data_IF_233892759179
#
_entry.id   IF_233892759179
#
_cell.length_a   1.000
_cell.length_b   1.000
_cell.length_c   1.000
_cell.angle_alpha   90.00
_cell.angle_beta   90.00
_cell.angle_gamma   90.00
#
_symmetry.space_group_name_H-M   'P 1'
#
loop_
_entity.id
_entity.type
_entity.pdbx_description
1 polymer ?
#
# COMPACT_ATOMS: atom_id res chain seq x y z
N UNK A 1 26.66 44.48 -52.41
CA UNK A 1 25.09 43.66 -52.25
C UNK A 1 25.80 42.10 -52.27
N UNK A 2 26.42 41.75 -50.75
CA UNK A 2 27.14 40.19 -50.78
C UNK A 2 27.11 40.41 -49.61
N UNK A 3 26.04 40.10 -48.61
CA UNK A 3 26.67 39.36 -47.11
C UNK A 3 24.80 38.76 -46.71
N UNK A 4 24.76 37.78 -47.34
CA UNK A 4 23.24 37.06 -47.45
C UNK A 4 23.47 35.14 -47.36
N UNK A 5 24.20 34.91 -47.82
CA UNK A 5 24.72 33.57 -47.56
C UNK A 5 24.83 32.45 -46.17
N UNK A 6 26.14 33.55 -45.53
CA UNK A 6 27.10 32.60 -44.79
C UNK A 6 26.40 31.96 -43.19
N UNK A 7 25.09 33.38 -42.91
CA UNK A 7 24.18 32.75 -42.11
C UNK A 7 23.28 32.26 -41.72
N UNK A 8 22.52 31.65 -43.14
CA UNK A 8 21.77 30.33 -43.18
C UNK A 8 22.39 28.99 -43.33
N UNK A 9 23.45 29.13 -43.74
CA UNK A 9 24.58 27.83 -43.34
C UNK A 9 24.63 27.26 -42.16
N UNK A 10 24.89 28.68 -40.77
CA UNK A 10 24.98 28.43 -39.33
C UNK A 10 24.16 28.12 -39.15
N UNK A 11 22.58 28.20 -38.87
CA UNK A 11 21.44 28.10 -38.72
C UNK A 11 21.07 26.51 -38.93
N UNK A 12 21.34 26.50 -40.23
CA UNK A 12 20.78 24.61 -40.63
C UNK A 12 21.99 23.64 -40.08
N UNK A 13 23.48 24.14 -39.61
CA UNK A 13 24.26 23.22 -38.63
C UNK A 13 24.05 23.02 -37.50
N UNK A 14 23.58 24.46 -36.99
CA UNK A 14 22.62 24.36 -35.87
C UNK A 14 21.54 23.45 -35.61
N UNK A 15 20.74 22.68 -36.49
CA UNK A 15 19.58 21.93 -36.23
C UNK A 15 19.63 20.48 -36.77
N UNK A 16 21.28 20.08 -36.90
CA UNK A 16 22.08 18.82 -36.96
C UNK A 16 22.10 18.18 -35.64
N UNK A 17 22.24 19.01 -35.17
CA UNK A 17 22.99 17.93 -33.60
C UNK A 17 21.57 18.07 -32.00
N UNK A 18 20.99 17.84 -32.54
CA UNK A 18 19.60 17.40 -32.08
C UNK A 18 19.57 16.35 -32.48
N UNK A 19 19.86 15.29 -32.68
CA UNK A 19 19.27 13.74 -32.96
C UNK A 19 18.41 14.24 -31.53
N UNK A 20 17.10 13.21 -31.18
CA UNK A 20 16.39 13.16 -30.35
C UNK A 20 17.70 11.55 -29.55
N UNK A 21 18.10 11.63 -28.81
CA UNK A 21 18.72 10.47 -27.91
C UNK A 21 17.44 10.45 -27.44
N UNK A 22 17.22 8.71 -28.36
CA UNK A 22 16.23 7.99 -27.85
C UNK A 22 16.67 7.53 -26.74
N UNK A 23 16.48 7.93 -25.44
CA UNK A 23 16.67 7.44 -24.30
C UNK A 23 15.57 6.11 -24.80
N UNK A 24 16.24 5.03 -24.91
CA UNK A 24 15.96 3.44 -25.07
C UNK A 24 16.35 3.08 -23.36
N UNK A 25 15.31 4.04 -22.79
CA UNK A 25 15.20 3.30 -21.35
C UNK A 25 14.50 2.35 -22.56
N UNK A 26 15.19 0.73 -21.51
CA UNK A 26 14.19 0.10 -21.62
C UNK A 26 13.87 -0.16 -20.57
N UNK A 27 12.67 0.13 -20.58
CA UNK A 27 11.65 -0.18 -19.70
C UNK A 27 11.68 -1.91 -18.98
N UNK A 28 12.58 -1.92 -18.25
CA UNK A 28 13.19 -2.70 -17.48
C UNK A 28 11.74 -3.64 -16.71
N UNK A 29 10.73 -4.18 -17.89
CA UNK A 29 9.17 -4.48 -17.44
C UNK A 29 9.20 -5.70 -16.65
N UNK A 30 9.25 -6.21 -15.64
CA UNK A 30 8.70 -7.34 -14.63
C UNK A 30 7.47 -7.63 -14.49
N UNK A 31 7.10 -8.85 -14.99
CA UNK A 31 5.76 -9.31 -15.16
C UNK A 31 6.15 -10.68 -14.11
N UNK A 32 5.32 -10.71 -13.02
CA UNK A 32 5.10 -11.62 -11.91
C UNK A 32 3.44 -12.38 -12.40
N UNK A 33 3.36 -13.35 -11.78
CA UNK A 33 2.43 -14.07 -11.66
C UNK A 33 1.88 -14.85 -10.69
N UNK A 34 0.77 -15.14 -10.09
CA UNK A 34 1.03 -16.14 -8.61
C UNK A 34 -0.69 -16.51 -8.47
N UNK A 35 -1.20 -17.01 -7.48
CA UNK A 35 -2.65 -17.18 -6.99
C UNK A 35 -2.71 -17.03 -5.79
N UNK A 36 -3.23 -16.55 -5.26
CA UNK A 36 -4.28 -15.98 -3.94
C UNK A 36 -5.21 -16.62 -3.32
N UNK A 37 -4.98 -17.11 -2.20
CA UNK A 37 -6.30 -17.84 -1.61
C UNK A 37 -6.68 -17.16 -0.14
N UNK A 38 -7.73 -16.31 -0.88
CA UNK A 38 -8.57 -15.60 0.23
C UNK A 38 -9.57 -16.60 1.29
N UNK A 39 -8.82 -16.90 2.49
CA UNK A 39 -9.80 -18.00 3.41
C UNK A 39 -10.80 -17.58 4.27
N UNK A 40 -12.03 -17.30 4.02
CA UNK A 40 -12.67 -16.71 5.04
C UNK A 40 -13.35 -18.13 6.31
N UNK A 41 -13.93 -19.08 5.97
CA UNK A 41 -13.86 -20.02 6.14
C UNK A 41 -13.07 -21.01 7.06
N UNK A 42 -13.52 -22.09 7.58
CA UNK A 42 -13.18 -23.04 8.67
C UNK A 42 -12.24 -22.57 9.69
N UNK A 43 -11.01 -23.56 10.12
CA UNK A 43 -10.91 -23.38 10.84
C UNK A 43 -9.43 -22.53 11.18
N UNK A 44 -9.11 -22.36 10.34
CA UNK A 44 -7.42 -21.35 10.21
C UNK A 44 -8.02 -20.44 9.16
N UNK A 45 -8.61 -19.61 8.99
CA UNK A 45 -8.95 -18.58 8.62
C UNK A 45 -7.96 -17.82 7.89
N UNK A 46 -7.91 -17.07 7.16
CA UNK A 46 -6.54 -16.07 6.53
C UNK A 46 -6.79 -14.54 6.44
N UNK A 47 -8.57 -14.76 6.29
CA UNK A 47 -8.82 -13.37 6.14
C UNK A 47 -10.05 -13.41 7.16
N UNK A 48 -10.13 -12.39 7.87
CA UNK A 48 -10.62 -12.08 9.08
C UNK A 48 -11.68 -10.88 9.56
N UNK A 49 -13.02 -10.67 9.73
CA UNK A 49 -13.55 -9.41 9.84
C UNK A 49 -13.01 -9.06 10.90
N UNK A 50 -12.66 -7.19 10.91
CA UNK A 50 -12.54 -6.77 12.02
C UNK A 50 -13.08 -5.19 12.24
N UNK A 51 -13.64 -5.11 11.42
CA UNK A 51 -14.47 -3.89 11.39
C UNK A 51 -16.13 -4.32 11.06
N UNK A 52 -17.30 -4.22 11.81
CA UNK A 52 -18.07 -4.68 11.33
C UNK A 52 -19.11 -2.87 11.25
N UNK A 53 -19.30 -2.88 9.68
CA UNK A 53 -19.55 -1.18 8.67
C UNK A 53 -20.95 -0.94 9.27
N UNK A 54 -21.07 0.45 9.17
CA UNK A 54 -22.64 1.02 9.25
C UNK A 54 -23.75 0.26 8.52
N UNK A 55 -23.51 -1.06 7.80
CA UNK A 55 -24.23 -0.97 6.49
C UNK A 55 -26.20 -1.78 7.79
N UNK A 56 -27.22 -1.87 6.13
CA UNK A 56 -28.20 -2.55 6.79
C UNK A 56 -28.30 -3.82 6.47
N UNK A 57 -29.50 -4.05 7.37
CA UNK A 57 -29.27 -5.97 7.53
C UNK A 57 -29.05 -6.95 6.21
N UNK A 58 -29.26 -6.15 5.26
CA UNK A 58 -28.58 -6.84 3.75
C UNK A 58 -27.76 -6.61 3.12
N UNK A 59 -26.65 -7.76 2.81
CA UNK A 59 -25.49 -7.35 2.26
C UNK A 59 -25.54 -6.63 1.14
N UNK A 60 -24.21 -5.91 0.88
CA UNK A 60 -24.42 -5.44 -0.43
C UNK A 60 -23.43 -6.67 -1.27
N UNK A 61 -22.48 -6.88 -0.83
CA UNK A 61 -22.31 -8.03 -1.31
C UNK A 61 -22.34 -9.86 -0.88
N UNK A 62 -23.35 -10.24 -1.04
CA UNK A 62 -23.65 -11.56 -0.67
C UNK A 62 -23.25 -12.88 -0.71
N UNK A 63 -22.32 -12.67 -1.88
CA UNK A 63 -21.11 -13.44 -2.05
C UNK A 63 -19.78 -13.66 -0.90
N UNK A 64 -19.90 -12.33 -0.71
CA UNK A 64 -18.88 -12.03 0.65
C UNK A 64 -19.57 -12.25 2.01
N UNK A 65 -20.66 -12.13 2.46
CA UNK A 65 -20.99 -11.48 3.36
C UNK A 65 -21.09 -10.30 3.73
N UNK A 66 -20.78 -9.29 3.28
CA UNK A 66 -20.27 -7.64 3.94
C UNK A 66 -21.34 -7.11 3.49
N UNK A 67 -21.56 -6.17 4.02
CA UNK A 67 -22.48 -4.75 3.97
C UNK A 67 -21.25 -3.70 4.19
N UNK A 68 -21.92 -2.44 3.44
CA UNK A 68 -20.96 -1.58 3.19
C UNK A 68 -20.36 -1.03 4.92
N UNK A 69 -18.76 -0.95 4.51
CA UNK A 69 -18.35 -0.07 5.11
C UNK A 69 -17.73 -1.57 6.30
N UNK A 70 -18.05 -2.90 6.58
CA UNK A 70 -17.27 -4.36 7.03
C UNK A 70 -15.79 -3.82 6.00
N UNK A 71 -15.04 -4.50 7.61
CA UNK A 71 -13.57 -4.64 7.03
C UNK A 71 -12.89 -5.96 7.18
N UNK A 72 -12.07 -6.50 6.56
CA UNK A 72 -11.12 -7.35 6.98
C UNK A 72 -10.28 -7.27 6.81
N UNK A 73 -9.27 -8.01 7.74
CA UNK A 73 -7.68 -8.24 7.85
C UNK A 73 -7.29 -9.34 7.05
N UNK A 74 -6.19 -9.49 6.46
CA UNK A 74 -5.88 -10.26 5.43
C UNK A 74 -4.13 -10.56 5.64
N UNK A 75 -4.07 -12.54 5.91
CA UNK A 75 -2.81 -12.67 5.42
C UNK A 75 -2.64 -14.13 4.21
N UNK A 76 -3.13 -13.64 3.49
CA UNK A 76 -3.19 -14.93 2.65
C UNK A 76 -2.29 -15.63 2.07
N UNK A 77 -2.11 -16.67 1.12
CA UNK A 77 -1.15 -17.58 0.69
C UNK A 77 -0.98 -17.33 -0.59
N UNK A 78 0.19 -16.71 -1.21
CA UNK A 78 0.43 -16.94 -2.63
C UNK A 78 1.09 -17.98 -3.16
N UNK A 79 0.83 -18.84 -4.78
CA UNK A 79 1.20 -19.88 -4.88
C UNK A 79 1.70 -19.85 -6.28
N UNK A 80 2.42 -20.53 -6.51
CA UNK A 80 2.81 -21.06 -8.35
C UNK A 80 1.42 -21.25 -9.39
N UNK A 81 0.66 -21.86 -8.72
CA UNK A 81 -0.74 -22.61 -9.43
C UNK A 81 -1.90 -22.41 -8.46
N UNK A 82 -2.83 -22.41 -9.03
CA UNK A 82 -4.20 -22.21 -8.56
C UNK A 82 -4.66 -23.54 -7.64
N UNK A 83 -3.63 -24.93 -7.32
CA UNK A 83 -3.88 -25.84 -6.29
C UNK A 83 -3.31 -24.84 -4.86
N UNK A 84 -3.82 -24.98 -3.92
CA UNK A 84 -3.20 -24.49 -3.03
C UNK A 84 -2.09 -25.00 -1.97
N UNK A 85 -2.14 -26.08 -2.71
CA UNK A 85 -1.00 -27.30 -1.46
C UNK A 85 0.13 -27.35 -2.82
N UNK A 86 0.22 -26.27 -3.95
CA UNK A 86 1.41 -25.98 -4.83
C UNK A 86 2.61 -24.71 -3.92
N UNK A 87 3.91 -24.73 -4.55
CA UNK A 87 4.74 -24.21 -4.15
C UNK A 87 4.17 -23.05 -3.43
N UNK A 88 4.33 -22.48 -2.34
CA UNK A 88 4.50 -21.03 -1.95
C UNK A 88 5.30 -20.43 -2.27
N UNK A 89 4.96 -18.80 -3.10
CA UNK A 89 5.44 -17.98 -3.61
C UNK A 89 5.83 -16.81 -2.56
N UNK A 90 4.83 -16.05 -1.86
CA UNK A 90 4.52 -14.96 -1.11
C UNK A 90 3.64 -15.16 -0.40
N UNK A 91 3.04 -13.73 0.11
CA UNK A 91 1.76 -13.81 1.06
C UNK A 91 1.10 -12.46 0.42
N UNK A 92 -0.12 -12.48 0.43
CA UNK A 92 -0.69 -10.71 0.75
C UNK A 92 -1.00 -10.06 2.09
N UNK A 93 -0.79 -9.52 2.23
CA UNK A 93 -1.32 -8.79 3.62
C UNK A 93 -1.82 -7.15 3.44
N UNK A 94 -2.84 -7.09 4.08
CA UNK A 94 -3.72 -5.82 4.44
C UNK A 94 -4.48 -5.60 4.81
N UNK A 95 -5.54 -5.14 3.92
CA UNK A 95 -7.19 -4.71 4.62
C UNK A 95 -8.14 -4.67 3.04
N UNK A 96 -9.11 -5.52 2.92
CA UNK A 96 -10.60 -5.49 2.52
C UNK A 96 -11.74 -4.20 3.22
N UNK A 97 -12.04 -3.30 2.37
CA UNK A 97 -13.17 -2.67 2.88
C UNK A 97 -14.52 -2.96 1.62
N UNK A 98 -15.83 -3.04 2.29
CA UNK A 98 -16.71 -3.08 0.98
C UNK A 98 -17.03 -1.10 1.03
N UNK A 99 -16.42 -0.76 0.21
CA UNK A 99 -16.81 0.53 -0.24
C UNK A 99 -17.58 1.45 -0.97
N UNK A 100 -18.34 0.51 -1.86
CA UNK A 100 -19.75 0.83 -1.99
C UNK A 100 -20.58 0.62 -1.47
N UNK A 101 -22.09 1.20 -1.79
CA UNK A 101 -23.23 0.87 -0.83
C UNK A 101 -24.39 0.78 -1.84
N UNK A 102 -23.78 0.58 -3.17
CA UNK A 102 -24.75 -0.01 -4.47
C UNK A 102 -24.29 -1.11 -5.21
N UNK A 103 -22.53 -1.48 -4.81
CA UNK A 103 -22.35 -2.89 -5.48
C UNK A 103 -21.36 -3.44 -4.82
N UNK A 104 -20.76 -4.79 -5.09
CA UNK A 104 -19.71 -5.41 -4.22
C UNK A 104 -18.34 -4.71 -4.54
N UNK A 105 -18.06 -4.13 -4.33
CA UNK A 105 -16.49 -2.87 -4.48
C UNK A 105 -16.36 -3.15 -3.44
N UNK A 106 -14.94 -3.92 -3.12
CA UNK A 106 -13.71 -3.58 -2.12
C UNK A 106 -12.83 -2.56 -2.38
N UNK A 107 -12.37 -1.59 -1.76
CA UNK A 107 -11.23 -1.26 -1.73
C UNK A 107 -9.83 -1.97 -1.17
N UNK A 108 -9.40 -2.33 -1.76
CA UNK A 108 -8.23 -3.21 -1.57
C UNK A 108 -7.16 -2.50 -0.70
N UNK A 109 -6.43 -2.41 0.44
CA UNK A 109 -5.20 -2.04 0.59
C UNK A 109 -4.02 -2.83 1.13
N UNK A 110 -2.90 -3.47 0.07
CA UNK A 110 -2.23 -4.51 0.72
C UNK A 110 -1.17 -4.39 0.31
N UNK A 111 0.14 -5.21 0.63
CA UNK A 111 1.40 -5.88 0.73
C UNK A 111 1.44 -7.29 -0.19
N UNK A 112 1.63 -7.37 -1.47
CA UNK A 112 2.12 -8.57 -2.00
C UNK A 112 4.14 -8.61 -1.44
N UNK A 113 4.00 -9.82 -0.21
CA UNK A 113 4.69 -9.81 0.01
C UNK A 113 5.49 -11.08 -0.19
N UNK A 114 7.17 -10.94 -1.21
CA UNK A 114 7.91 -12.11 -1.54
C UNK A 114 8.65 -12.93 -0.73
N UNK A 115 8.68 -14.36 -0.91
CA UNK A 115 9.02 -15.16 0.12
C UNK A 115 10.00 -16.50 -0.58
N UNK A 116 9.93 -15.92 -1.99
CA UNK A 116 10.90 -17.46 -2.76
C UNK A 116 11.52 -16.81 -3.66
N UNK A 117 12.71 -17.26 -4.34
CA UNK A 117 13.46 -17.16 -5.14
C UNK A 117 14.47 -15.44 -5.19
N UNK A 118 14.47 -15.07 -6.24
CA UNK A 118 15.35 -13.91 -6.40
C UNK A 118 14.81 -12.48 -5.60
N UNK A 119 13.37 -12.42 -5.85
CA UNK A 119 12.46 -11.83 -4.71
C UNK A 119 12.09 -11.76 -3.26
N UNK A 120 13.02 -13.16 -2.76
CA UNK A 120 12.42 -13.01 -1.21
C UNK A 120 13.21 -11.40 -0.53
N UNK A 121 12.06 -11.13 0.09
CA UNK A 121 12.06 -10.22 1.40
C UNK A 121 11.70 -8.85 0.36
N UNK A 122 11.37 -9.09 -0.72
CA UNK A 122 10.76 -7.40 -1.70
C UNK A 122 9.88 -7.72 -1.78
N UNK A 123 8.71 -6.35 -1.67
CA UNK A 123 7.06 -6.25 -1.45
C UNK A 123 6.75 -5.63 -2.35
N UNK A 124 5.43 -5.34 -2.65
CA UNK A 124 4.74 -4.32 -3.91
C UNK A 124 3.50 -4.01 -2.71
N UNK A 125 3.46 -2.51 -3.00
CA UNK A 125 2.34 -2.02 -2.42
C UNK A 125 1.34 -1.88 -3.80
N UNK A 126 -0.20 -2.32 -3.36
CA UNK A 126 -1.16 -2.55 -4.21
C UNK A 126 -2.05 -2.08 -2.97
N UNK A 127 -3.39 -0.87 -4.55
CA UNK A 127 -4.22 -0.71 -3.99
C UNK A 127 -4.74 0.37 -4.58
N UNK A 128 -6.69 -0.04 -4.78
CA UNK A 128 -7.40 0.15 -5.82
C UNK A 128 -8.87 -0.53 -5.39
N UNK A 129 -9.54 -0.14 -6.26
CA UNK A 129 -10.81 -0.27 -6.78
C UNK A 129 -11.39 -1.99 -7.27
N UNK A 130 -11.49 -3.06 -6.47
CA UNK A 130 -11.97 -4.48 -6.77
C UNK A 130 -13.54 -4.60 -6.73
N UNK A 131 -13.86 -4.68 -7.77
CA UNK A 131 -15.14 -5.24 -8.59
C UNK A 131 -15.90 -6.36 -8.44
N UNK A 132 -15.35 -7.24 -7.77
CA UNK A 132 -15.95 -8.55 -7.51
C UNK A 132 -16.77 -8.82 -8.69
N UNK A 133 -17.84 -8.53 -9.13
CA UNK A 133 -18.93 -8.82 -10.16
C UNK A 133 -18.08 -8.49 -11.52
N UNK A 134 -17.03 -8.22 -11.60
CA UNK A 134 -15.92 -7.91 -12.84
C UNK A 134 -15.00 -8.96 -13.03
N UNK A 135 -14.91 -9.52 -14.66
CA UNK A 135 -14.58 -10.49 -14.77
C UNK A 135 -13.25 -9.82 -14.05
N UNK A 136 -11.83 -9.32 -14.77
CA UNK A 136 -11.21 -8.78 -14.52
C UNK A 136 -10.82 -7.52 -14.16
N UNK A 137 -10.24 -6.92 -12.82
CA UNK A 137 -9.83 -6.22 -12.14
C UNK A 137 -8.31 -5.12 -12.48
N UNK A 138 -8.30 -4.36 -12.30
CA UNK A 138 -7.14 -3.55 -12.08
C UNK A 138 -6.98 -2.59 -10.92
N UNK A 139 -6.01 -2.88 -10.65
CA UNK A 139 -5.68 -2.64 -9.05
C UNK A 139 -3.89 -1.45 -9.40
N UNK A 140 -3.69 -0.80 -8.82
CA UNK A 140 -2.63 -0.18 -9.04
C UNK A 140 -1.74 -0.23 -8.18
N UNK A 141 -0.21 -0.84 -8.60
CA UNK A 141 0.96 -1.00 -7.65
C UNK A 141 1.63 0.33 -7.63
N UNK A 142 1.49 0.99 -6.36
CA UNK A 142 1.85 2.61 -6.12
C UNK A 142 3.30 2.40 -5.78
N UNK A 143 4.09 1.34 -5.16
CA UNK A 143 5.02 1.11 -4.71
C UNK A 143 5.78 -0.30 -4.06
N UNK A 144 7.27 -0.17 -3.78
CA UNK A 144 7.51 -1.26 -3.32
C UNK A 144 9.23 -1.24 -2.77
N UNK A 145 9.22 -2.33 -2.46
CA UNK A 145 11.09 -2.42 -1.58
C UNK A 145 11.61 -3.37 -1.74
N UNK A 146 12.67 -3.46 -1.42
CA UNK A 146 13.95 -4.52 -1.95
C UNK A 146 13.99 -4.13 -3.75
N UNK A 147 14.01 -5.38 -4.32
CA UNK A 147 14.56 -5.27 -5.51
C UNK A 147 13.48 -4.56 -6.33
N UNK A 148 11.94 -4.07 -5.64
CA UNK A 148 10.86 -3.47 -6.46
C UNK A 148 11.07 -2.25 -5.56
N UNK A 149 11.76 -1.16 -5.14
CA UNK A 149 11.85 -0.34 -4.82
C UNK A 149 11.63 0.90 -5.98
N UNK A 150 10.71 1.62 -5.56
CA UNK A 150 10.21 2.31 -6.86
C UNK A 150 9.76 1.75 -7.57
N UNK A 151 9.29 0.91 -7.83
CA UNK A 151 8.33 0.10 -8.30
C UNK A 151 6.87 0.91 -8.59
N UNK A 152 6.11 1.01 -10.07
CA UNK A 152 5.65 1.65 -10.35
C UNK A 152 4.55 0.55 -11.31
N UNK A 153 3.49 0.52 -11.64
CA UNK A 153 2.48 -0.72 -12.39
C UNK A 153 1.46 -0.87 -11.74
N UNK A 154 0.44 -1.87 -12.02
CA UNK A 154 -0.69 -2.49 -12.17
C UNK A 154 -0.44 -3.89 -11.74
N UNK A 155 -1.74 -4.33 -11.29
CA UNK A 155 -2.10 -5.75 -11.21
C UNK A 155 -3.56 -6.25 -11.65
N UNK A 156 -3.58 -6.97 -12.54
CA UNK A 156 -4.87 -7.66 -13.11
C UNK A 156 -5.38 -8.87 -12.05
N UNK A 157 -6.35 -8.56 -11.62
CA UNK A 157 -7.03 -9.34 -10.26
C UNK A 157 -8.28 -10.59 -11.49
N UNK A 158 -7.91 -11.54 -11.14
CA UNK A 158 -9.07 -12.40 -11.59
C UNK A 158 -9.76 -13.16 -10.54
N UNK A 159 -10.51 -13.36 -10.77
CA UNK A 159 -11.49 -14.68 -9.28
C UNK A 159 -11.45 -15.83 -10.23
N UNK A 160 -10.20 -16.56 -9.70
CA UNK A 160 -11.02 -17.96 -10.78
C UNK A 160 -11.73 -19.21 -10.39
N UNK A 161 -11.70 -19.27 -8.74
CA UNK A 161 -12.90 -20.19 -8.54
C UNK A 161 -13.55 -19.47 -6.95
N UNK A 162 -14.70 -19.76 -6.63
CA UNK A 162 -15.26 -19.07 -5.81
C UNK A 162 -16.36 -20.28 -4.65
N UNK A 163 -15.47 -20.38 -3.96
CA UNK A 163 -16.82 -20.96 -2.78
C UNK A 163 -17.11 -20.36 -1.35
N UNK A 164 -17.88 -19.64 -2.02
CA UNK A 164 -18.01 -18.42 -0.85
C UNK A 164 -18.54 -19.27 0.55
N UNK A 165 -17.57 -18.19 1.54
CA UNK A 165 -17.21 -16.84 1.25
C UNK A 165 -15.39 -17.10 0.83
N UNK A 166 -14.94 -18.70 0.25
CA UNK A 166 -13.63 -18.38 0.27
C UNK A 166 -13.01 -18.35 -1.41
N UNK A 167 -12.38 -17.45 -1.89
CA UNK A 167 -12.09 -17.56 -3.24
C UNK A 167 -10.22 -18.00 -3.69
N UNK A 168 -10.44 -18.47 -4.95
CA UNK A 168 -9.28 -18.35 -5.41
C UNK A 168 -8.80 -17.03 -6.45
N UNK A 169 -8.23 -16.44 -6.65
CA UNK A 169 -7.48 -15.31 -7.36
C UNK A 169 -6.77 -15.17 -7.88
N UNK A 170 -6.47 -15.38 -9.33
CA UNK A 170 -5.01 -15.35 -10.13
C UNK A 170 -4.34 -13.21 -10.21
N UNK A 171 -3.18 -13.45 -10.04
CA UNK A 171 -2.81 -12.08 -9.78
C UNK A 171 -1.61 -11.79 -10.81
N UNK A 172 -2.10 -11.27 -11.99
CA UNK A 172 -0.82 -10.85 -13.18
C UNK A 172 -0.65 -9.78 -12.69
N UNK A 173 0.72 -9.69 -12.40
CA UNK A 173 1.70 -7.96 -12.31
C UNK A 173 2.40 -7.39 -12.85
N UNK A 174 2.70 -6.05 -13.42
CA UNK A 174 2.99 -5.46 -14.43
C UNK A 174 3.39 -4.40 -13.60
N UNK A 175 5.06 -4.54 -13.93
CA UNK A 175 5.89 -3.40 -13.22
C UNK A 175 6.59 -2.55 -13.92
N UNK A 176 6.95 -1.51 -13.96
CA UNK A 176 8.23 -0.36 -14.08
C UNK A 176 8.92 -0.26 -13.22
N UNK A 177 9.93 -0.45 -12.94
CA UNK A 177 11.36 0.06 -12.18
C UNK A 177 12.34 1.40 -12.83
N UNK A 178 11.85 2.56 -11.59
CA UNK A 178 12.64 3.74 -12.19
C UNK A 178 14.24 3.27 -12.62
N UNK A 179 14.80 4.00 -13.43
CA UNK A 179 15.82 4.04 -14.60
C UNK A 179 17.50 4.74 -13.56
N UNK A 180 17.14 4.66 -12.24
CA UNK A 180 18.29 5.59 -11.53
C UNK A 180 18.89 4.16 -10.72
N UNK A 181 20.21 4.50 -10.61
CA UNK A 181 21.05 4.17 -9.05
C UNK A 181 20.43 3.57 -8.01
N UNK A 182 19.55 2.85 -8.18
CA UNK A 182 18.74 1.96 -6.76
C UNK A 182 19.53 1.61 -6.15
N UNK A 183 20.06 1.85 -4.97
CA UNK A 183 20.53 0.32 -3.99
C UNK A 183 19.89 -0.78 -3.74
N UNK A 184 20.19 -1.50 -4.44
CA UNK A 184 19.59 -2.91 -4.93
C UNK A 184 19.74 -3.30 -3.41
N UNK A 185 21.59 -3.13 -2.49
CA UNK A 185 21.64 -3.64 -1.17
C UNK A 185 21.24 -3.28 -0.14
N UNK A 186 20.14 -1.78 -0.40
CA UNK A 186 19.75 -1.82 0.89
C UNK A 186 18.56 -2.63 1.75
N UNK A 187 18.91 -2.58 2.95
CA UNK A 187 17.98 -3.11 3.99
C UNK A 187 16.72 -3.73 3.21
N UNK A 188 16.15 -4.62 3.39
CA UNK A 188 14.73 -5.39 3.33
C UNK A 188 13.85 -5.76 4.96
N UNK A 189 12.96 -5.34 4.73
CA UNK A 189 12.50 -6.31 6.39
C UNK A 189 12.70 -7.62 6.60
N UNK A 190 12.89 -8.24 7.43
CA UNK A 190 12.58 -9.38 7.20
C UNK A 190 11.06 -10.06 7.11
N UNK A 191 11.10 -11.59 6.72
CA UNK A 191 10.17 -12.03 6.34
C UNK A 191 9.85 -12.83 7.99
N UNK A 192 8.71 -12.97 7.96
CA UNK A 192 8.56 -14.31 9.50
C UNK A 192 8.59 -15.25 8.81
N UNK A 193 8.96 -15.43 10.01
CA UNK A 193 9.23 -17.19 10.25
C UNK A 193 10.77 -17.69 9.71
N UNK A 194 11.67 -16.55 9.22
CA UNK A 194 12.91 -16.57 8.54
C UNK A 194 14.14 -16.74 9.86
N UNK A 195 14.47 -18.15 9.99
CA UNK A 195 15.88 -18.42 10.95
C UNK A 195 17.15 -17.11 10.68
N UNK A 196 16.94 -16.56 11.29
CA UNK A 196 17.87 -15.43 11.33
C UNK A 196 19.58 -16.34 11.03
N UNK A 197 20.38 -16.58 10.28
CA UNK A 197 21.40 -16.58 10.65
C UNK A 197 22.70 -16.18 11.38
N UNK A 198 23.13 -16.86 12.05
CA UNK A 198 24.42 -16.80 13.33
C UNK A 198 25.56 -15.80 12.59
N UNK A 199 25.55 -14.29 12.80
CA UNK A 199 27.04 -13.87 11.87
C UNK A 199 27.80 -13.96 12.74
N UNK A 200 28.86 -14.68 12.89
CA UNK A 200 29.87 -14.65 13.64
C UNK A 200 30.21 -13.25 14.37
N UNK A 201 30.61 -12.46 15.62
CA UNK A 201 30.97 -11.85 15.91
C UNK A 201 32.88 -11.47 15.15
N UNK A 202 33.04 -10.97 14.34
CA UNK A 202 34.55 -10.87 14.24
C UNK A 202 34.81 -9.33 14.35
N UNK A 203 36.45 -9.29 15.50
CA UNK A 203 36.53 -7.28 16.05
C UNK A 203 37.26 -7.37 14.84
N UNK A 204 37.27 -6.27 14.54
CA UNK A 204 37.16 -5.39 13.46
C UNK A 204 37.56 -3.93 13.46
N UNK A 205 38.57 -3.11 13.72
CA UNK A 205 39.20 -1.91 13.50
C UNK A 205 38.35 -0.76 13.90
N UNK A 206 38.49 0.24 14.51
CA UNK A 206 37.47 1.62 13.95
C UNK A 206 38.87 2.46 12.85
N UNK A 207 37.99 2.53 11.75
CA UNK A 207 38.80 3.63 11.17
C UNK A 207 37.34 4.81 10.82
N UNK A 208 37.68 5.91 11.56
CA UNK A 208 37.02 7.15 11.05
C UNK A 208 37.50 7.84 9.85
N UNK A 209 36.45 7.90 8.82
CA UNK A 209 36.63 8.79 8.40
C UNK A 209 35.30 9.50 8.00
N UNK A 210 35.53 10.90 7.98
CA UNK A 210 34.28 11.88 8.41
C UNK A 210 33.44 12.04 7.31
N UNK A 211 32.24 11.85 6.87
CA UNK A 211 30.98 12.18 6.24
C UNK A 211 30.31 13.24 6.94
N UNK A 212 30.47 14.25 6.28
CA UNK A 212 29.61 15.33 6.20
C UNK A 212 28.26 15.82 6.50
N UNK A 213 27.46 15.47 7.07
CA UNK A 213 25.91 15.31 7.59
C UNK A 213 25.48 16.61 6.91
N UNK A 214 24.63 16.53 5.55
CA UNK A 214 23.86 17.32 4.86
C UNK A 214 22.49 17.04 5.55
N UNK A 215 22.09 17.29 6.33
CA UNK A 215 20.74 17.38 7.09
C UNK A 215 19.98 18.27 6.00
N UNK A 216 19.12 17.47 5.49
CA UNK A 216 18.01 18.06 4.26
C UNK A 216 16.41 17.73 5.45
N UNK A 217 16.63 18.31 6.82
CA UNK A 217 15.36 18.54 7.81
C UNK A 217 13.83 18.53 6.57
N UNK A 218 13.65 17.59 6.61
CA UNK A 218 12.06 17.58 6.45
C UNK A 218 11.16 17.97 8.01
N UNK A 219 10.68 19.15 8.14
CA UNK A 219 9.54 19.49 8.70
C UNK A 219 8.63 18.68 8.46
N UNK A 220 8.03 17.75 9.04
CA UNK A 220 6.80 17.10 9.08
C UNK A 220 5.68 18.09 10.38
N UNK A 221 5.47 18.95 9.63
CA UNK A 221 3.90 19.62 10.82
C UNK A 221 3.03 18.57 11.12
N UNK A 222 3.03 17.63 11.81
CA UNK A 222 1.30 17.17 12.71
C UNK A 222 0.44 18.10 13.01
N UNK A 223 -0.68 18.46 12.00
CA UNK A 223 -1.39 19.10 12.58
C UNK A 223 -2.39 18.10 12.89
N UNK A 224 -2.65 17.98 14.15
CA UNK A 224 -3.86 17.15 15.37
C UNK A 224 -5.02 18.04 15.41
N UNK A 225 -5.91 18.41 14.62
CA UNK A 225 -6.77 19.12 14.59
C UNK A 225 -8.29 18.08 15.52
N UNK A 226 -7.88 18.50 16.74
CA UNK A 226 -9.14 17.89 17.88
C UNK A 226 -10.36 18.68 17.32
N UNK A 227 -11.53 18.31 16.55
CA UNK A 227 -12.81 19.02 16.34
C UNK A 227 -13.48 18.24 17.53
N UNK A 228 -14.49 19.04 17.81
CA UNK A 228 -15.86 18.63 18.41
C UNK A 228 -17.07 18.85 17.81
N UNK A 229 -17.90 17.93 17.68
CA UNK A 229 -19.47 18.05 16.95
C UNK A 229 -20.18 17.68 17.67
N UNK A 230 -21.29 18.10 17.63
CA UNK A 230 -22.58 18.46 18.27
C UNK A 230 -23.63 17.40 17.14
N UNK A 231 -23.97 16.31 17.73
CA UNK A 231 -24.71 15.25 16.94
C UNK A 231 -26.34 15.07 17.75
N UNK A 232 -27.67 15.40 17.17
CA UNK A 232 -28.84 15.33 17.80
C UNK A 232 -28.20 15.25 19.79
N UNK A 233 -27.68 16.60 20.02
CA UNK A 233 -27.63 16.74 21.54
C UNK A 233 -26.38 16.53 22.23
N UNK A 234 -26.10 15.02 21.64
CA UNK A 234 -24.86 14.86 22.06
C UNK A 234 -23.19 15.40 21.89
N UNK A 235 -22.41 15.27 22.43
CA UNK A 235 -20.88 15.50 22.11
C UNK A 235 -20.48 14.50 21.60
N UNK A 236 -19.74 14.89 20.71
CA UNK A 236 -18.53 13.68 19.34
C UNK A 236 -17.48 14.23 19.55
N UNK A 237 -16.52 13.31 20.10
CA UNK A 237 -15.01 13.63 19.60
C UNK A 237 -14.44 12.88 18.22
N UNK A 238 -14.19 14.06 17.40
CA UNK A 238 -14.17 13.68 16.40
C UNK A 238 -12.42 13.96 16.40
N UNK A 239 -11.27 13.60 16.24
CA UNK A 239 -9.73 13.55 15.98
C UNK A 239 -9.92 13.01 14.43
N UNK A 240 -9.13 13.92 13.63
CA UNK A 240 -8.55 13.56 12.15
C UNK A 240 -6.92 13.55 12.39
N UNK A 241 -6.57 12.23 11.89
CA UNK A 241 -5.17 12.12 12.51
C UNK A 241 -4.68 12.01 10.64
N UNK A 242 -4.17 12.96 10.55
CA UNK A 242 -3.72 13.27 9.02
C UNK A 242 -2.30 12.42 8.87
N UNK A 243 -2.02 11.47 7.91
CA UNK A 243 -0.78 11.09 7.57
C UNK A 243 -0.64 10.99 6.07
N UNK A 244 0.28 11.22 5.34
CA UNK A 244 0.41 11.67 4.71
C UNK A 244 0.94 10.01 3.65
N UNK A 245 -0.19 10.01 2.75
CA UNK A 245 -0.15 8.82 1.61
C UNK A 245 -0.39 7.25 1.53
N UNK A 246 -0.83 7.39 2.87
CA UNK A 246 -1.19 5.79 2.82
C UNK A 246 -2.96 5.87 3.32
N UNK A 247 -3.75 5.92 2.82
CA UNK A 247 -5.37 5.99 3.44
C UNK A 247 -5.76 6.58 4.73
N UNK A 248 -7.28 6.92 5.06
CA UNK A 248 -7.36 7.75 5.93
C UNK A 248 -8.42 6.64 7.02
N UNK A 249 -7.90 6.78 7.86
CA UNK A 249 -8.70 6.19 8.88
C UNK A 249 -9.44 6.89 9.80
N UNK A 250 -11.00 6.91 9.96
CA UNK A 250 -11.56 8.07 10.86
C UNK A 250 -12.36 6.78 11.74
N UNK A 251 -11.27 7.36 13.32
CA UNK A 251 -12.02 6.53 14.47
C UNK A 251 -13.26 8.14 14.79
N UNK A 252 -14.21 7.24 15.17
CA UNK A 252 -15.56 7.91 16.22
C UNK A 252 -16.12 6.94 17.08
N UNK A 253 -15.81 7.90 18.30
CA UNK A 253 -15.56 7.04 19.88
C UNK A 253 -17.19 7.43 20.38
N UNK A 254 -17.51 7.06 21.21
CA UNK A 254 -18.93 7.84 22.24
C UNK A 254 -17.83 8.21 23.81
N UNK A 255 -17.76 9.46 23.65
CA UNK A 255 -17.31 10.03 25.02
C UNK A 255 -18.41 9.37 26.43
N UNK A 256 -17.88 8.64 27.43
CA UNK A 256 -18.82 8.01 28.24
C UNK A 256 -18.89 9.62 29.38
N UNK A 257 -20.06 9.32 29.97
CA UNK A 257 -20.44 10.88 30.45
C UNK A 257 -19.85 10.87 31.89
N UNK A 258 -19.35 9.95 32.61
CA UNK A 258 -17.88 9.86 33.50
C UNK A 258 -17.10 10.51 32.86
N UNK A 259 -16.26 10.46 32.16
CA UNK A 259 -15.27 11.81 31.54
C UNK A 259 -15.49 13.37 31.87
N UNK A 260 -16.72 13.50 31.18
CA UNK A 260 -16.92 14.73 31.57
C UNK A 260 -17.01 15.74 32.57
N UNK A 261 -17.69 15.37 33.43
CA UNK A 261 -17.42 15.84 34.86
C UNK A 261 -16.28 16.11 35.32
N UNK A 262 -14.80 15.45 34.91
CA UNK A 262 -13.40 15.65 35.44
C UNK A 262 -12.95 17.07 34.49
N UNK A 263 -12.74 16.84 32.96
CA UNK A 263 -12.93 17.90 32.49
C UNK A 263 -13.26 19.40 32.62
N UNK A 264 -14.73 19.17 32.88
CA UNK A 264 -15.80 20.48 33.73
C UNK A 264 -15.10 20.59 35.14
N UNK A 265 -14.45 20.46 36.03
CA UNK A 265 -13.52 20.35 36.98
C UNK A 265 -12.90 21.34 36.55
N UNK A 266 -12.19 20.79 36.66
CA UNK A 266 -10.28 21.63 35.87
C UNK A 266 -10.52 22.60 34.67
N UNK A 267 -11.54 23.04 34.47
CA UNK A 267 -11.78 24.48 33.45
C UNK A 267 -12.36 25.95 34.35
N UNK A 268 -12.64 25.42 35.58
CA UNK A 268 -13.02 26.26 36.95
C UNK A 268 -12.55 26.66 37.70
N UNK A 269 -11.05 26.41 37.99
CA UNK A 269 -10.06 26.47 38.89
C UNK A 269 -8.48 26.97 38.63
N UNK A 270 -9.16 27.63 37.41
CA UNK A 270 -7.87 28.30 37.06
C UNK A 270 -8.20 29.84 36.55
N UNK A 271 -9.33 30.59 36.83
CA UNK A 271 -9.31 31.57 36.53
C UNK A 271 -10.42 32.30 38.20
N UNK A 272 -8.92 32.78 39.05
CA UNK A 272 -8.93 33.82 40.49
C UNK A 272 -7.85 33.52 40.85
N UNK A 273 -7.23 34.78 40.68
CA UNK A 273 -7.55 35.99 41.17
C UNK A 273 -8.42 36.84 40.51
#
# INVERSE_FOLDING_TARGET
>A
MAASHSAAVLLLLLLAVAAPASLHAADDTTHLHFFMHDIVSGSNPTSVPVIKGPGGANPTAPSLGMTFGDTSVIDDALTETSASTSTPVGRMQGIYMLSSQSAPVLMVTANILLTSGDYNGSTLAVMGRDDTAADVRELAVVGGTGKFRMATGYVLWKTTAMNAPDATIELDVYLGTGNGTIDASAPVSPVDGGSGGSGSSGSGSKSSSGAARVTVGWVVAAVVAVGWTRVRGEWWDVGVVEWSLVGMLVVVDRIPDERLSSLLHKSKNTQKD
#
